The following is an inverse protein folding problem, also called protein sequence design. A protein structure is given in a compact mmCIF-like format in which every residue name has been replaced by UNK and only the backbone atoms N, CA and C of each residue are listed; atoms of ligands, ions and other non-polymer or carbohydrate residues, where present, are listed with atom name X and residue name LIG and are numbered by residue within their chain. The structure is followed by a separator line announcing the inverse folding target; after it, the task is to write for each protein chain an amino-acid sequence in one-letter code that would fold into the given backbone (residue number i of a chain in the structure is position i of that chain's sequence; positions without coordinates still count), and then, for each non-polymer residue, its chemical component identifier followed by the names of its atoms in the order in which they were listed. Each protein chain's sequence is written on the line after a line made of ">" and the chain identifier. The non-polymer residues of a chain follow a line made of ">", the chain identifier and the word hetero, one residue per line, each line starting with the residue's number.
data_IF_014783705033
#
_entry.id   IF_014783705033
#
_cell.length_a   1.000
_cell.length_b   1.000
_cell.length_c   1.000
_cell.angle_alpha   90.00
_cell.angle_beta   90.00
_cell.angle_gamma   90.00
#
_symmetry.space_group_name_H-M   'P 1'
#
loop_
_entity.id
_entity.type
_entity.pdbx_description
1 polymer ?
#
# COMPACT_ATOMS: atom_id res chain seq x y z
N UNK A 1 -40.60 12.33 -0.11
CA UNK A 1 -39.61 13.00 -0.32
C UNK A 1 -38.42 12.37 0.66
N UNK A 2 -37.98 11.07 0.62
CA UNK A 2 -36.81 10.88 1.47
C UNK A 2 -35.63 10.99 0.89
N UNK A 3 -34.64 12.07 1.13
CA UNK A 3 -33.36 12.18 0.74
C UNK A 3 -32.75 11.15 1.19
N UNK A 4 -32.25 10.75 0.78
CA UNK A 4 -31.17 9.09 0.86
C UNK A 4 -29.73 10.13 1.12
N UNK A 5 -29.51 10.31 2.34
CA UNK A 5 -27.72 10.37 2.64
C UNK A 5 -26.98 9.25 2.73
N UNK A 6 -26.88 9.42 1.28
CA UNK A 6 -25.51 8.13 0.91
C UNK A 6 -24.10 8.68 0.58
N UNK A 7 -23.42 7.94 1.36
CA UNK A 7 -21.87 8.77 1.67
C UNK A 7 -21.56 9.98 2.44
N UNK A 8 -21.33 9.97 4.06
CA UNK A 8 -20.65 10.79 4.75
C UNK A 8 -18.89 10.59 4.83
N UNK A 9 -19.15 8.87 4.31
CA UNK A 9 -17.21 8.55 4.12
C UNK A 9 -16.99 9.13 3.10
N UNK A 10 -15.46 10.14 2.39
CA UNK A 10 -15.31 9.89 1.18
C UNK A 10 -14.41 8.53 0.91
N UNK A 11 -14.63 7.25 -0.10
CA UNK A 11 -14.08 5.90 -0.48
C UNK A 11 -12.64 6.44 -0.52
N UNK A 12 -12.18 7.29 -0.80
CA UNK A 12 -10.64 7.70 -1.16
C UNK A 12 -9.97 7.52 0.48
N UNK A 13 -10.72 7.89 1.61
CA UNK A 13 -9.83 7.65 3.31
C UNK A 13 -10.06 6.59 3.48
N UNK A 14 -10.77 5.17 2.85
CA UNK A 14 -10.69 4.63 3.51
C UNK A 14 -9.26 3.55 2.74
N UNK A 15 -9.40 4.02 1.49
CA UNK A 15 -8.37 3.40 0.59
C UNK A 15 -6.93 4.34 1.25
N UNK A 16 -6.60 5.31 1.67
CA UNK A 16 -5.19 5.52 2.14
C UNK A 16 -5.22 5.16 3.51
N UNK A 17 -6.33 4.61 4.01
CA UNK A 17 -6.16 4.17 5.76
C UNK A 17 -5.72 2.78 5.46
N UNK A 18 -5.74 2.08 4.64
CA UNK A 18 -5.86 0.50 4.16
C UNK A 18 -4.65 0.52 3.20
N UNK A 19 -3.82 1.29 2.34
CA UNK A 19 -2.74 1.34 2.51
C UNK A 19 -1.94 1.81 3.52
N UNK A 20 -2.09 2.84 4.00
CA UNK A 20 -0.72 3.12 5.72
C UNK A 20 -0.81 1.88 6.02
N UNK A 21 -2.17 1.48 7.05
CA UNK A 21 -1.98 -0.08 7.51
C UNK A 21 -1.15 -1.16 7.28
N UNK A 22 -1.34 -1.42 5.78
CA UNK A 22 -0.42 -2.39 4.77
C UNK A 22 0.69 -1.94 5.26
N UNK A 23 1.89 -0.35 4.75
CA UNK A 23 2.65 -0.47 5.09
C UNK A 23 3.18 -0.72 6.53
N UNK A 24 2.60 0.15 7.48
CA UNK A 24 3.11 -0.59 8.94
C UNK A 24 3.00 -1.81 9.11
N UNK A 25 2.47 -2.59 8.57
CA UNK A 25 2.87 -4.25 9.10
C UNK A 25 2.91 -4.94 8.42
N UNK A 26 3.74 -4.68 7.09
CA UNK A 26 3.85 -5.07 5.86
C UNK A 26 5.04 -6.65 6.31
N UNK A 27 5.43 -6.47 7.08
CA UNK A 27 6.56 -7.77 7.35
C UNK A 27 5.02 -8.98 8.12
N UNK A 28 4.64 -8.63 9.19
CA UNK A 28 2.86 -9.48 9.47
C UNK A 28 2.56 -9.35 7.89
N UNK A 29 2.29 -8.58 6.99
CA UNK A 29 1.64 -9.36 5.70
C UNK A 29 2.10 -10.47 5.53
N UNK A 30 3.41 -10.06 4.84
CA UNK A 30 4.27 -11.57 4.33
C UNK A 30 3.79 -12.96 5.20
N UNK A 31 4.28 -12.61 6.51
CA UNK A 31 4.11 -13.79 7.54
C UNK A 31 2.62 -14.44 7.12
N UNK A 32 1.88 -13.79 6.94
CA UNK A 32 0.32 -14.20 6.62
C UNK A 32 0.40 -14.67 5.50
N UNK A 33 1.00 -14.06 4.13
CA UNK A 33 0.71 -15.07 2.91
C UNK A 33 1.72 -16.28 2.76
N UNK A 34 3.03 -15.79 3.79
CA UNK A 34 3.75 -17.33 3.51
C UNK A 34 4.34 -17.82 4.85
N UNK A 35 4.03 -19.16 4.82
CA UNK A 35 3.95 -19.84 6.51
C UNK A 35 5.58 -20.05 6.81
N UNK A 36 6.40 -19.78 5.61
CA UNK A 36 8.10 -19.50 5.71
C UNK A 36 8.45 -18.10 5.66
N UNK A 37 7.86 -16.98 5.88
CA UNK A 37 8.20 -15.83 5.81
C UNK A 37 9.80 -15.73 6.41
N UNK A 38 9.52 -15.60 7.78
CA UNK A 38 11.31 -15.30 8.55
C UNK A 38 12.39 -16.40 7.95
N UNK A 39 11.46 -17.62 7.61
CA UNK A 39 12.89 -18.06 6.75
C UNK A 39 13.54 -17.73 5.37
N UNK A 40 12.52 -17.03 5.01
CA UNK A 40 12.57 -16.67 3.28
C UNK A 40 13.11 -15.40 3.08
N UNK A 41 12.52 -14.43 4.14
CA UNK A 41 12.70 -13.12 3.52
C UNK A 41 13.32 -12.25 4.95
N UNK A 42 14.81 -11.33 4.84
CA UNK A 42 15.31 -10.78 5.67
C UNK A 42 14.77 -9.72 6.30
N UNK A 43 13.69 -9.78 7.30
CA UNK A 43 12.74 -8.52 7.77
C UNK A 43 14.04 -7.82 8.57
N UNK A 44 14.81 -8.18 8.97
CA UNK A 44 15.80 -7.78 10.24
C UNK A 44 16.39 -6.90 9.37
N UNK A 45 16.70 -6.55 8.22
CA UNK A 45 17.40 -5.80 7.13
C UNK A 45 16.68 -4.03 6.92
N UNK A 46 15.40 -4.63 7.26
CA UNK A 46 14.36 -3.92 7.41
C UNK A 46 13.80 -3.53 5.56
N UNK A 47 12.41 -2.61 5.14
CA UNK A 47 11.97 -3.11 4.32
C UNK A 47 11.96 -1.35 3.45
N UNK A 48 11.71 -1.17 1.93
CA UNK A 48 12.63 -0.32 1.48
C UNK A 48 10.68 -0.03 0.20
N UNK A 49 10.17 1.01 1.07
CA UNK A 49 9.02 1.26 -0.04
C UNK A 49 9.16 2.22 -1.00
N UNK A 50 8.37 1.84 -2.10
CA UNK A 50 9.29 2.46 -3.51
C UNK A 50 7.98 2.98 -3.99
N UNK A 51 7.07 4.03 -3.21
CA UNK A 51 5.89 4.46 -3.61
C UNK A 51 6.05 5.68 -5.07
N UNK A 52 7.37 5.63 -5.17
CA UNK A 52 7.69 7.09 -6.06
C UNK A 52 8.01 6.45 -7.82
N UNK A 53 8.57 5.04 -7.51
CA UNK A 53 8.99 4.37 -8.63
C UNK A 53 7.94 3.37 -8.83
N UNK A 54 7.10 3.79 -8.35
CA UNK A 54 5.69 2.53 -8.85
C UNK A 54 4.84 4.06 -8.71
N UNK A 55 4.85 5.04 -8.86
CA UNK A 55 4.06 5.79 -9.97
C UNK A 55 4.75 6.17 -11.27
N UNK A 56 6.03 5.90 -11.09
CA UNK A 56 6.57 6.08 -12.47
C UNK A 56 6.07 4.96 -13.59
N UNK A 57 6.31 3.71 -13.14
CA UNK A 57 6.03 2.51 -14.25
C UNK A 57 4.11 2.75 -14.64
N UNK A 58 3.52 3.78 -13.84
CA UNK A 58 1.56 3.54 -14.04
C UNK A 58 1.66 4.21 -15.02
N UNK A 59 0.85 3.87 -16.34
CA UNK A 59 0.46 4.27 -17.85
C UNK A 59 -0.40 5.72 -17.55
N UNK A 60 0.38 6.53 -17.83
CA UNK A 60 -0.82 8.13 -18.00
C UNK A 60 -2.06 7.70 -18.58
N UNK A 61 -2.92 7.05 -19.17
CA UNK A 61 -3.85 6.85 -19.34
C UNK A 61 -4.84 6.59 -17.72
N UNK A 62 -3.85 5.94 -16.75
CA UNK A 62 -4.48 4.77 -15.82
C UNK A 62 -4.33 6.36 -14.39
N UNK A 63 -3.31 6.97 -14.73
CA UNK A 63 -3.10 7.79 -14.02
C UNK A 63 -4.58 8.85 -13.39
N UNK A 64 -5.55 8.66 -14.49
CA UNK A 64 -6.32 9.79 -14.76
C UNK A 64 -7.75 8.85 -13.91
N UNK A 65 -7.70 7.62 -13.76
CA UNK A 65 -9.34 6.73 -13.96
C UNK A 65 -9.68 6.95 -12.25
N UNK A 66 -8.96 7.44 -11.28
CA UNK A 66 -9.57 7.67 -9.81
C UNK A 66 -9.64 6.13 -8.61
N UNK A 67 -9.39 4.68 -9.95
CA UNK A 67 -9.82 3.64 -9.51
C UNK A 67 -8.50 2.88 -8.89
N UNK A 68 -7.12 3.78 -7.85
CA UNK A 68 -6.71 3.19 -7.17
C UNK A 68 -6.55 2.90 -5.79
N UNK A 69 -7.02 1.60 -5.46
CA UNK A 69 -7.16 0.65 -4.17
C UNK A 69 -5.47 0.63 -3.77
N UNK A 70 -4.99 1.05 -3.08
CA UNK A 70 -3.98 1.25 -2.56
C UNK A 70 -2.52 -0.01 -3.14
N UNK A 71 -2.18 0.46 -4.19
CA UNK A 71 -1.01 -0.28 -4.85
C UNK A 71 0.46 -0.14 -3.61
N UNK A 72 1.16 -1.25 -3.30
CA UNK A 72 2.79 -0.97 -3.03
C UNK A 72 3.65 -2.10 -3.59
N UNK A 73 4.73 -1.35 -3.12
CA UNK A 73 6.02 -1.73 -4.63
C UNK A 73 7.18 -1.70 -3.10
N UNK A 74 7.35 -2.56 -2.74
CA UNK A 74 8.37 -2.95 -1.34
C UNK A 74 9.82 -3.61 -2.02
N UNK A 75 11.30 -2.94 -1.84
CA UNK A 75 12.29 -4.17 -1.92
C UNK A 75 12.75 -4.83 -0.39
N UNK A 76 12.51 -5.82 -0.87
CA UNK A 76 12.72 -6.98 0.55
C UNK A 76 13.80 -7.84 0.29
N UNK A 77 15.18 -8.14 1.33
CA UNK A 77 16.71 -8.77 1.12
C UNK A 77 15.62 -10.45 1.25
N UNK A 78 16.59 -11.10 0.87
CA UNK A 78 16.46 -12.81 1.21
C UNK A 78 17.13 -13.34 1.79
N UNK A 79 17.17 -14.36 3.17
CA UNK A 79 18.12 -15.11 3.63
C UNK A 79 18.50 -16.32 2.78
N UNK A 80 18.59 -16.03 1.81
CA UNK A 80 19.17 -17.35 0.91
C UNK A 80 20.57 -17.24 0.85
N UNK A 81 21.43 -16.68 1.75
CA UNK A 81 22.92 -16.66 1.88
C UNK A 81 23.59 -15.21 0.63
N UNK A 82 22.49 -14.99 -0.08
CA UNK A 82 23.18 -14.01 -1.45
C UNK A 82 22.62 -12.62 -0.88
N UNK A 83 22.82 -11.48 -1.46
CA UNK A 83 23.00 -10.26 -1.65
C UNK A 83 21.61 -9.94 -2.40
N UNK A 84 20.81 -10.46 -2.92
CA UNK A 84 19.45 -10.50 -3.46
C UNK A 84 18.75 -10.22 -2.56
N UNK A 85 18.15 -8.50 -3.62
CA UNK A 85 16.71 -8.45 -3.40
C UNK A 85 16.27 -8.47 -4.03
N UNK A 86 14.25 -8.91 -3.85
CA UNK A 86 12.94 -8.90 -5.00
C UNK A 86 12.29 -7.70 -4.91
N UNK A 87 11.96 -7.51 -5.10
CA UNK A 87 10.68 -6.64 -5.77
C UNK A 87 9.49 -7.45 -4.77
N UNK A 88 8.84 -6.84 -4.26
CA UNK A 88 7.09 -7.12 -3.83
C UNK A 88 6.19 -6.17 -4.30
N UNK A 89 5.90 -6.77 -5.45
CA UNK A 89 4.50 -5.70 -5.93
C UNK A 89 2.99 -6.25 -5.38
N UNK A 90 2.14 -5.05 -4.62
CA UNK A 90 1.05 -5.70 -3.95
C UNK A 90 -0.09 -4.87 -4.45
N UNK A 91 -0.81 -5.25 -5.27
CA UNK A 91 -1.97 -4.34 -5.72
C UNK A 91 -3.46 -5.19 -4.58
N UNK A 92 -4.18 -4.12 -3.81
CA UNK A 92 -5.28 -4.04 -3.27
C UNK A 92 -6.10 -3.48 -4.23
N UNK A 93 -7.44 -4.62 -4.20
CA UNK A 93 -8.49 -4.06 -5.36
C UNK A 93 -9.99 -4.86 -4.40
N UNK A 94 -10.86 -3.23 -4.47
CA UNK A 94 -12.00 -3.22 -3.93
C UNK A 94 -13.27 -3.50 -4.15
N UNK A 95 -12.88 -3.38 -5.66
CA UNK A 95 -13.85 -3.76 -6.81
C UNK A 95 -14.35 -4.28 -8.00
N UNK A 96 -14.90 -4.48 -8.96
CA UNK A 96 -14.48 -4.91 -10.19
C UNK A 96 -14.01 -4.12 -11.14
N UNK A 97 -12.83 -4.44 -11.57
CA UNK A 97 -12.60 -4.37 -12.42
C UNK A 97 -11.83 -5.58 -13.54
N UNK A 98 -12.77 -5.61 -15.12
CA UNK A 98 -12.19 -6.74 -15.93
C UNK A 98 -11.13 -6.86 -16.53
N UNK A 99 -10.26 -5.71 -16.29
CA UNK A 99 -8.92 -5.65 -16.74
C UNK A 99 -7.56 -5.73 -15.59
N UNK A 100 -8.42 -6.49 -14.58
CA UNK A 100 -7.21 -5.81 -13.40
C UNK A 100 -6.23 -7.09 -13.69
N UNK A 101 -6.46 -8.55 -14.04
CA UNK A 101 -5.07 -8.78 -14.37
C UNK A 101 -3.81 -8.77 -15.29
N UNK A 102 -4.96 -8.29 -16.54
CA UNK A 102 -3.82 -7.15 -17.57
C UNK A 102 -3.25 -6.59 -16.47
N UNK A 103 -3.68 -5.40 -16.31
CA UNK A 103 -2.92 -4.47 -14.99
C UNK A 103 -1.59 -4.58 -14.45
N UNK A 104 -2.14 -5.67 -13.41
CA UNK A 104 -1.34 -6.50 -12.61
C UNK A 104 -0.01 -6.91 -13.57
N UNK A 105 -0.06 -7.44 -14.69
CA UNK A 105 0.86 -8.17 -15.70
C UNK A 105 1.57 -7.21 -16.24
N UNK A 106 0.88 -6.05 -16.51
CA UNK A 106 1.64 -4.51 -17.02
C UNK A 106 2.39 -4.25 -15.94
N UNK A 107 2.40 -3.87 -14.78
CA UNK A 107 3.14 -3.75 -13.76
C UNK A 107 4.16 -4.32 -13.38
N UNK A 108 3.82 -5.90 -13.73
CA UNK A 108 5.01 -6.91 -13.17
C UNK A 108 5.99 -6.96 -14.41
N UNK A 109 5.78 -6.76 -15.37
CA UNK A 109 6.36 -6.77 -16.53
C UNK A 109 7.76 -5.22 -16.39
N UNK A 110 6.54 -3.84 -16.49
CA UNK A 110 7.59 -3.00 -16.13
C UNK A 110 8.64 -3.21 -15.34
N UNK A 111 8.14 -3.00 -13.58
CA UNK A 111 9.07 -3.62 -12.90
C UNK A 111 9.73 -4.40 -13.02
N UNK A 112 9.81 -5.86 -13.53
CA UNK A 112 10.90 -6.36 -14.32
C UNK A 112 11.65 -5.99 -15.38
N UNK A 113 11.86 -5.24 -16.55
CA UNK A 113 12.16 -4.11 -17.45
C UNK A 113 13.47 -3.27 -16.76
N UNK A 114 12.73 -2.80 -15.87
CA UNK A 114 13.38 -1.74 -15.08
C UNK A 114 14.47 -1.82 -14.28
N UNK A 115 13.98 -2.69 -13.47
CA UNK A 115 14.86 -3.32 -12.20
C UNK A 115 15.71 -4.92 -12.38
N UNK A 116 15.68 -5.36 -13.15
CA UNK A 116 15.97 -6.38 -13.91
C UNK A 116 16.48 -7.61 -12.61
N UNK A 117 15.53 -7.58 -11.14
CA UNK A 117 15.76 -8.16 -10.27
C UNK A 117 13.92 -9.07 -10.24
N UNK A 118 14.05 -9.93 -9.78
CA UNK A 118 12.73 -10.55 -9.36
C UNK A 118 11.92 -9.99 -8.86
N UNK A 119 10.79 -10.39 -8.90
CA UNK A 119 9.18 -9.21 -8.98
C UNK A 119 8.48 -10.72 -8.42
N UNK A 120 7.90 -10.63 -6.67
CA UNK A 120 6.93 -11.31 -6.47
C UNK A 120 5.72 -10.36 -6.77
N UNK A 121 4.26 -11.54 -6.93
CA UNK A 121 3.25 -9.90 -7.32
C UNK A 121 2.25 -10.77 -6.47
N UNK A 122 1.62 -10.04 -5.47
CA UNK A 122 0.33 -10.27 -4.80
C UNK A 122 -1.03 -9.65 -5.25
N UNK A 123 -1.86 -10.17 -4.99
CA UNK A 123 -3.21 -9.60 -5.52
C UNK A 123 -3.77 -9.70 -4.02
N UNK A 124 -4.62 -8.68 -3.43
CA UNK A 124 -5.53 -8.74 -1.73
C UNK A 124 -7.00 -7.95 -2.48
N UNK A 125 -7.76 -8.83 -2.39
CA UNK A 125 -9.19 -8.62 -2.66
C UNK A 125 -10.13 -8.54 -1.53
N UNK A 126 -9.79 -7.16 -1.38
CA UNK A 126 -11.26 -6.66 -0.52
C UNK A 126 -12.66 -6.28 -0.72
N UNK A 127 -13.09 -7.05 -1.67
CA UNK A 127 -14.77 -6.39 -1.93
C UNK A 127 -15.41 -8.03 -1.45
N UNK A 128 -16.79 -7.84 -2.03
CA UNK A 128 -17.57 -8.81 -1.34
C UNK A 128 -17.17 -10.45 -1.78
N UNK A 129 -18.21 -11.16 -0.95
CA UNK A 129 -17.83 -12.81 -1.35
C UNK A 129 -18.40 -12.53 -2.28
N UNK A 130 -18.85 -12.09 -3.36
CA UNK A 130 -18.86 -12.23 -4.71
C UNK A 130 -17.97 -12.11 -5.88
N UNK A 131 -16.89 -10.99 -5.24
CA UNK A 131 -15.99 -10.47 -6.09
C UNK A 131 -15.58 -11.56 -6.45
N UNK A 132 -14.90 -11.41 -8.32
CA UNK A 132 -14.07 -12.28 -9.10
C UNK A 132 -12.76 -12.34 -8.65
N UNK A 133 -12.41 -12.94 -7.95
CA UNK A 133 -10.52 -13.16 -7.32
C UNK A 133 -9.74 -13.84 -9.13
N UNK A 134 -8.71 -13.54 -9.25
CA UNK A 134 -8.25 -14.14 -10.75
C UNK A 134 -6.46 -14.54 -9.64
N UNK A 135 -5.74 -15.62 -10.20
CA UNK A 135 -4.36 -15.90 -10.12
C UNK A 135 -3.60 -16.13 -11.04
N UNK A 136 -4.25 -15.50 -12.20
CA UNK A 136 -3.53 -15.57 -13.69
C UNK A 136 -3.98 -14.37 -14.55
N UNK A 137 -2.53 -14.35 -15.67
CA UNK A 137 -3.07 -13.26 -16.40
C UNK A 137 -2.48 -14.10 -17.88
N UNK A 138 -3.49 -14.71 -18.90
CA UNK A 138 -3.04 -15.77 -20.05
C UNK A 138 -3.35 -14.63 -21.15
N UNK A 139 -3.05 -14.91 -22.11
CA UNK A 139 -3.16 -14.81 -23.70
C UNK A 139 -2.42 -15.97 -24.61
N UNK A 140 -3.01 -16.14 -25.70
CA UNK A 140 -2.49 -16.95 -26.87
C UNK A 140 -3.05 -16.45 -27.95
N UNK A 141 -1.65 -16.01 -29.21
CA UNK A 141 -2.05 -15.84 -30.61
C UNK A 141 -1.27 -16.96 -31.41
N UNK A 142 -1.61 -17.42 -31.72
CA UNK A 142 -1.08 -18.31 -33.23
C UNK A 142 0.00 -19.54 -32.48
N UNK A 143 1.40 -18.90 -32.23
CA UNK A 143 2.17 -19.91 -31.72
C UNK A 143 2.93 -19.11 -30.54
N UNK A 144 2.16 -17.70 -29.85
CA UNK A 144 2.63 -17.35 -28.86
C UNK A 144 1.69 -16.86 -27.66
N UNK A 145 2.01 -17.60 -26.91
CA UNK A 145 1.01 -17.68 -25.30
C UNK A 145 2.64 -17.25 -24.61
N UNK A 146 1.38 -16.48 -23.12
CA UNK A 146 2.26 -15.75 -22.28
C UNK A 146 1.19 -16.65 -21.00
N UNK A 147 1.66 -17.01 -19.56
CA UNK A 147 0.85 -17.38 -18.84
C UNK A 147 1.76 -16.67 -17.57
N UNK A 148 1.30 -15.39 -17.00
CA UNK A 148 1.75 -15.28 -15.77
C UNK A 148 0.88 -15.33 -14.46
N UNK A 149 1.51 -15.55 -13.74
CA UNK A 149 0.71 -16.30 -12.07
C UNK A 149 1.32 -15.52 -10.99
N UNK A 150 0.36 -15.41 -9.99
CA UNK A 150 0.81 -14.00 -9.18
C UNK A 150 0.22 -15.03 -7.82
N UNK A 151 0.37 -14.32 -6.61
CA UNK A 151 -0.36 -15.18 -5.69
C UNK A 151 -1.32 -14.37 -5.39
N UNK A 152 -2.93 -14.86 -4.93
CA UNK A 152 -3.78 -14.24 -4.99
C UNK A 152 -4.33 -14.21 -3.57
N UNK A 153 -4.90 -13.63 -3.01
CA UNK A 153 -6.08 -13.39 -1.64
C UNK A 153 -7.15 -12.81 -1.83
N UNK A 154 -8.49 -13.78 -0.89
CA UNK A 154 -9.42 -12.83 -1.03
C UNK A 154 -9.52 -12.81 0.67
N UNK A 155 -9.97 -11.66 1.05
CA UNK A 155 -10.43 -10.96 2.50
C UNK A 155 -11.30 -12.32 3.23
N UNK A 156 -12.08 -12.76 2.36
CA UNK A 156 -12.81 -13.65 2.82
C UNK A 156 -12.65 -15.74 2.95
N UNK A 157 -11.23 -15.71 2.09
CA UNK A 157 -10.80 -16.91 2.34
C UNK A 157 -10.77 -17.18 3.55
N UNK A 158 -10.76 -16.61 5.04
CA UNK A 158 -10.74 -17.08 6.00
C UNK A 158 -12.34 -16.85 6.82
N UNK A 159 -12.53 -17.52 7.70
CA UNK A 159 -13.45 -17.06 8.50
C UNK A 159 -13.42 -16.18 9.60
N UNK A 160 -14.37 -15.63 10.34
CA UNK A 160 -14.30 -14.81 11.50
C UNK A 160 -13.37 -15.21 13.06
N UNK A 161 -13.79 -16.61 12.62
CA UNK A 161 -13.28 -17.50 13.91
C UNK A 161 -11.63 -17.76 13.72
N UNK A 162 -11.54 -18.00 12.64
CA UNK A 162 -10.03 -18.33 12.19
C UNK A 162 -9.21 -16.98 12.27
N UNK A 163 -9.72 -15.91 11.10
CA UNK A 163 -8.95 -14.85 11.96
C UNK A 163 -8.85 -14.48 13.03
N UNK A 164 -9.08 -14.69 13.86
CA UNK A 164 -9.68 -13.84 15.55
C UNK A 164 -8.63 -15.36 16.46
N UNK A 165 -8.68 -16.39 16.00
CA UNK A 165 -7.64 -17.33 16.85
C UNK A 165 -5.92 -17.17 16.27
N UNK A 166 -5.80 -16.70 14.64
CA UNK A 166 -4.54 -16.30 14.01
C UNK A 166 -3.68 -15.43 15.19
N UNK A 167 -2.58 -15.88 15.57
CA UNK A 167 -1.72 -15.01 16.25
C UNK A 167 -0.60 -14.18 15.32
N UNK A 168 -1.68 -12.96 14.51
CA UNK A 168 -0.76 -12.21 13.62
C UNK A 168 -1.66 -10.87 13.08
N UNK A 169 -1.05 -9.63 13.50
CA UNK A 169 -1.63 -8.27 13.48
C UNK A 169 -2.93 -7.97 12.49
N UNK A 170 -1.86 -8.70 11.33
CA UNK A 170 -2.55 -9.01 9.94
C UNK A 170 -4.38 -9.51 9.86
N UNK A 171 -4.12 -10.06 10.30
CA UNK A 171 -5.64 -11.24 10.41
C UNK A 171 -6.70 -10.10 11.07
N UNK A 172 -5.99 -9.50 12.22
CA UNK A 172 -7.21 -8.42 12.37
C UNK A 172 -7.51 -6.90 11.41
N UNK A 173 -6.92 -7.04 10.31
CA UNK A 173 -6.55 -6.12 9.48
C UNK A 173 -7.68 -6.62 8.45
N UNK A 174 -7.33 -7.78 7.90
CA UNK A 174 -8.65 -8.52 7.44
C UNK A 174 -9.33 -8.55 7.96
N UNK A 175 -9.95 -9.14 8.80
CA UNK A 175 -11.25 -8.93 9.51
C UNK A 175 -11.57 -7.59 9.57
N UNK A 176 -11.42 -6.77 10.17
CA UNK A 176 -11.41 -5.06 9.70
C UNK A 176 -11.70 -4.93 8.30
N UNK A 177 -11.47 -5.54 7.37
CA UNK A 177 -11.47 -5.34 5.82
C UNK A 177 -13.32 -6.40 6.03
N UNK A 178 -13.22 -7.41 6.22
CA UNK A 178 -14.42 -7.94 6.21
C UNK A 178 -15.89 -6.88 6.86
N UNK A 179 -15.42 -6.58 8.13
CA UNK A 179 -16.50 -5.69 9.04
C UNK A 179 -16.88 -4.35 8.34
N UNK A 180 -16.30 -3.23 7.74
CA UNK A 180 -15.90 -2.65 6.77
C UNK A 180 -17.02 -2.83 5.40
N UNK A 181 -17.11 -3.93 5.12
CA UNK A 181 -18.33 -4.20 4.12
C UNK A 181 -19.60 -4.36 4.56
N UNK A 182 -19.53 -4.65 6.05
CA UNK A 182 -20.78 -4.78 6.35
C UNK A 182 -21.77 -2.94 7.11
N UNK A 183 -20.67 -1.88 6.74
CA UNK A 183 -21.06 -0.56 7.00
C UNK A 183 -22.50 -0.36 6.33
N UNK A 184 -22.83 0.37 6.97
CA UNK A 184 -24.58 0.49 6.64
C UNK A 184 -25.17 -0.60 6.42
N UNK A 185 -25.69 -2.07 6.87
CA UNK A 185 -26.06 -2.61 6.21
C UNK A 185 -26.21 -3.74 7.58
N UNK A 186 -25.71 -3.36 8.80
CA UNK A 186 -25.92 -3.74 10.31
C UNK A 186 -26.34 -2.43 10.90
N UNK A 187 -26.82 -2.20 12.17
CA UNK A 187 -27.11 -1.45 13.39
C UNK A 187 -25.81 -1.07 13.53
N UNK A 188 -25.44 0.31 13.70
CA UNK A 188 -24.06 0.72 14.45
C UNK A 188 -23.83 0.22 15.68
N UNK A 189 -24.24 -0.17 16.21
CA UNK A 189 -24.48 -0.71 17.73
C UNK A 189 -24.24 -2.27 17.19
N UNK A 190 -24.17 -3.16 16.71
CA UNK A 190 -23.75 -4.48 16.16
C UNK A 190 -22.16 -4.05 15.86
N UNK A 191 -22.03 -3.05 14.44
CA UNK A 191 -20.91 -2.90 14.37
C UNK A 191 -19.28 -2.55 15.23
N UNK A 192 -20.36 -1.83 16.11
CA UNK A 192 -18.98 -1.22 17.43
C UNK A 192 -18.45 -2.45 18.38
N UNK A 193 -20.03 -3.43 18.52
CA UNK A 193 -19.21 -4.72 18.73
C UNK A 193 -18.53 -5.50 18.59
N UNK A 194 -18.53 -5.69 17.27
CA UNK A 194 -17.25 -6.38 16.02
C UNK A 194 -16.18 -5.24 16.30
N UNK A 195 -15.75 -4.31 16.38
CA UNK A 195 -14.96 -3.50 15.83
C UNK A 195 -14.21 -3.52 17.65
N UNK A 196 -15.25 -3.47 19.15
CA UNK A 196 -14.47 -3.77 20.25
C UNK A 196 -14.60 -5.27 20.53
N UNK A 197 -14.43 -6.25 19.48
CA UNK A 197 -14.17 -7.39 19.82
C UNK A 197 -12.64 -7.46 18.71
N UNK A 198 -12.59 -7.23 17.69
CA UNK A 198 -10.96 -7.06 17.32
C UNK A 198 -10.03 -6.50 18.53
N UNK A 199 -10.54 -4.80 18.54
CA UNK A 199 -9.82 -4.61 19.83
C UNK A 199 -9.44 -4.79 21.17
N UNK A 200 -10.44 -5.62 21.63
CA UNK A 200 -10.21 -6.51 22.80
C UNK A 200 -9.24 -8.07 22.56
N UNK A 201 -9.59 -8.54 21.17
CA UNK A 201 -8.64 -9.57 20.95
C UNK A 201 -7.09 -8.94 21.07
N UNK A 202 -7.27 -8.07 19.84
CA UNK A 202 -5.27 -7.32 19.69
C UNK A 202 -4.52 -7.37 20.99
N UNK A 203 -5.73 -6.37 22.10
CA UNK A 203 -4.71 -6.25 23.56
C UNK A 203 -4.37 -7.61 23.88
N UNK A 204 -5.09 -8.41 23.86
CA UNK A 204 -5.10 -9.42 24.95
C UNK A 204 -4.47 -10.47 24.55
N UNK A 205 -3.39 -10.40 23.13
CA UNK A 205 -2.45 -11.43 22.71
C UNK A 205 -1.43 -10.85 23.11
N UNK A 206 -0.83 -9.64 23.74
CA UNK A 206 0.31 -9.16 24.40
C UNK A 206 1.49 -9.66 24.01
N UNK A 207 1.25 -9.53 22.63
CA UNK A 207 2.61 -9.84 21.70
C UNK A 207 3.28 -8.50 20.85
N UNK A 208 2.52 -7.65 20.77
CA UNK A 208 2.94 -6.28 20.02
C UNK A 208 2.96 -4.69 21.15
N UNK A 209 4.34 -4.19 20.98
CA UNK A 209 4.32 -3.35 21.97
C UNK A 209 2.94 -2.38 21.73
N UNK A 210 2.86 -1.09 22.94
CA UNK A 210 2.10 -0.35 23.14
C UNK A 210 1.73 1.20 21.60
N UNK A 211 2.89 1.30 21.01
CA UNK A 211 2.82 1.85 19.89
C UNK A 211 2.07 1.15 18.63
N UNK A 212 2.48 0.04 18.40
CA UNK A 212 1.75 -1.06 17.69
C UNK A 212 0.13 -1.17 17.49
N UNK A 213 -0.43 -1.41 18.84
CA UNK A 213 -1.33 -1.30 19.70
C UNK A 213 -1.91 0.10 18.92
N UNK A 214 -1.75 1.04 19.88
CA UNK A 214 -2.09 2.11 19.60
C UNK A 214 -2.21 2.76 18.11
N UNK A 215 -1.09 2.26 16.79
CA UNK A 215 -1.35 2.40 15.93
C UNK A 215 -3.21 1.73 15.07
N UNK A 216 -3.20 0.74 15.43
CA UNK A 216 -4.13 0.19 14.96
C UNK A 216 -4.68 0.23 15.27
N UNK A 217 -5.83 0.48 16.82
CA UNK A 217 -6.64 1.54 17.53
C UNK A 217 -7.01 2.19 16.52
N UNK A 218 -6.05 3.42 16.04
CA UNK A 218 -6.24 4.33 15.70
C UNK A 218 -7.11 4.20 14.33
N UNK A 219 -6.61 2.98 13.37
CA UNK A 219 -6.96 2.64 12.08
C UNK A 219 -8.18 1.88 12.21
N UNK A 220 -8.06 1.40 13.14
CA UNK A 220 -9.71 0.66 13.53
C UNK A 220 -10.97 1.54 13.71
N UNK A 221 -10.63 2.28 14.37
CA UNK A 221 -12.02 4.01 14.80
C UNK A 221 -11.95 4.58 13.48
N UNK A 222 -11.04 4.89 13.02
CA UNK A 222 -10.92 5.56 11.43
C UNK A 222 -11.29 5.01 10.36
N UNK A 223 -11.07 3.71 10.10
CA UNK A 223 -11.71 2.77 9.04
C UNK A 223 -13.26 2.47 9.26
N UNK A 224 -13.30 1.54 10.28
CA UNK A 224 -14.75 1.15 11.17
C UNK A 224 -15.54 2.22 11.35
N UNK A 225 -16.36 2.82 10.42
CA UNK A 225 -16.73 4.20 11.07
C UNK A 225 -17.72 4.30 11.56
N UNK A 226 -17.96 5.06 12.93
CA UNK A 226 -19.64 4.87 13.38
C UNK A 226 -19.80 6.25 13.72
N UNK A 227 -21.10 6.62 13.42
CA UNK A 227 -21.76 8.18 13.04
C UNK A 227 -21.87 8.59 14.72
N UNK A 228 -22.28 7.86 16.11
CA UNK A 228 -23.05 7.79 17.13
C UNK A 228 -21.79 8.46 17.86
N UNK A 229 -21.93 9.33 18.31
CA UNK A 229 -20.73 9.95 19.30
C UNK A 229 -21.05 9.42 20.82
N UNK A 230 -21.80 8.78 21.21
CA UNK A 230 -21.74 7.74 22.72
C UNK A 230 -21.16 6.93 22.21
N UNK A 231 -21.50 5.83 20.93
CA UNK A 231 -20.64 4.62 21.12
C UNK A 231 -19.12 4.86 20.55
N UNK A 232 -19.16 6.30 20.00
CA UNK A 232 -17.67 5.73 19.93
C UNK A 232 -16.75 6.21 21.27
N UNK A 233 -17.76 7.18 22.49
CA UNK A 233 -16.69 7.54 23.56
C UNK A 233 -16.48 6.57 24.17
N UNK A 234 -17.89 5.67 24.05
CA UNK A 234 -17.91 4.39 25.06
C UNK A 234 -16.79 3.52 24.19
N UNK A 235 -16.47 3.49 23.40
CA UNK A 235 -15.40 2.96 22.93
C UNK A 235 -13.81 3.45 23.40
N UNK A 236 -13.73 4.65 23.61
CA UNK A 236 -12.41 5.47 23.78
C UNK A 236 -12.26 5.11 25.13
N UNK A 237 -13.33 5.08 26.06
CA UNK A 237 -13.54 5.05 27.88
C UNK A 237 -12.98 3.04 27.96
N UNK A 238 -13.71 2.39 26.80
CA UNK A 238 -13.18 0.73 27.21
C UNK A 238 -11.55 0.24 27.01
N UNK A 239 -11.20 1.09 25.94
CA UNK A 239 -9.68 1.06 25.34
C UNK A 239 -9.12 1.69 26.84
N UNK A 240 -9.60 2.73 27.18
CA UNK A 240 -8.46 2.90 28.23
C UNK A 240 -8.61 2.22 29.42
N UNK A 241 -9.30 1.43 29.80
CA UNK A 241 -10.05 0.94 30.89
C UNK A 241 -9.21 -0.55 30.94
N UNK A 242 -9.50 -0.96 29.27
CA UNK A 242 -8.70 -2.63 29.27
C UNK A 242 -7.41 -2.25 29.22
N UNK A 243 -6.33 -1.01 28.94
CA UNK A 243 -5.32 -0.64 28.31
C UNK A 243 -4.81 -0.26 30.20
N UNK A 244 -5.42 -0.08 31.18
CA UNK A 244 -4.66 0.53 32.15
C UNK A 244 -4.74 1.70 32.35
N UNK A 245 -5.56 2.60 31.72
CA UNK A 245 -5.17 3.87 31.69
C UNK A 245 -3.92 4.76 30.80
N UNK A 246 -3.48 3.22 29.99
CA UNK A 246 -1.84 3.96 29.43
C UNK A 246 -2.45 4.26 27.77
N UNK A 247 -3.87 4.07 27.26
CA UNK A 247 -4.02 4.49 26.22
C UNK A 247 -5.18 5.40 25.96
N UNK A 248 -4.86 6.95 25.68
CA UNK A 248 -6.22 7.51 25.78
C UNK A 248 -6.15 8.20 24.19
N UNK A 249 -6.96 7.42 23.40
CA UNK A 249 -7.36 7.90 22.25
C UNK A 249 -7.63 8.77 21.53
N UNK A 250 -8.66 10.17 22.14
CA UNK A 250 -8.77 11.15 22.03
C UNK A 250 -7.40 11.97 21.95
N UNK A 251 -6.34 12.21 22.65
CA UNK A 251 -4.68 12.94 22.65
C UNK A 251 -3.73 11.68 21.44
N UNK A 252 -4.01 10.66 21.07
CA UNK A 252 -3.17 9.83 20.35
C UNK A 252 -3.93 9.99 18.63
N UNK A 253 -5.34 10.09 18.53
CA UNK A 253 -5.90 10.54 17.00
C UNK A 253 -5.31 11.74 16.98
N UNK A 254 -4.82 13.22 17.54
CA UNK A 254 -4.29 14.08 17.83
C UNK A 254 -2.75 14.10 17.39
N UNK A 255 -2.05 13.56 18.09
CA UNK A 255 -0.48 13.30 17.86
C UNK A 255 -0.29 12.43 16.40
N UNK A 256 -1.26 10.91 16.18
CA UNK A 256 -1.35 10.70 15.09
C UNK A 256 -1.48 11.40 13.39
N UNK A 257 -2.60 12.22 13.51
CA UNK A 257 -2.94 13.13 12.80
C UNK A 257 -1.74 14.05 12.38
N UNK A 258 -1.31 14.74 13.48
CA UNK A 258 -0.03 15.46 13.21
C UNK A 258 0.81 14.76 12.72
N UNK A 259 0.94 13.34 13.30
CA UNK A 259 2.63 12.89 12.48
C UNK A 259 2.29 12.46 10.92
N UNK A 260 1.04 12.21 10.41
CA UNK A 260 0.64 11.70 9.37
C UNK A 260 0.53 13.35 8.80
N UNK A 261 -0.31 14.11 8.34
CA UNK A 261 0.31 15.61 8.23
C UNK A 261 1.56 15.92 8.03
N UNK A 262 2.24 15.62 8.78
CA UNK A 262 4.36 15.90 8.80
C UNK A 262 4.79 15.38 7.62
N UNK A 263 4.20 13.97 7.37
CA UNK A 263 4.44 12.83 6.92
C UNK A 263 4.08 13.14 5.12
N UNK A 264 3.18 13.59 4.74
CA UNK A 264 2.83 14.28 3.62
C UNK A 264 3.34 14.93 3.53
N UNK A 265 3.49 16.47 4.18
CA UNK A 265 4.20 17.45 4.04
C UNK A 265 5.68 16.80 3.54
N UNK A 266 6.45 16.50 4.61
CA UNK A 266 7.54 15.39 3.69
C UNK A 266 7.77 14.58 2.86
N UNK A 267 6.90 14.19 2.71
CA UNK A 267 6.61 12.86 1.25
C UNK A 267 6.25 14.58 0.26
N UNK A 268 5.64 15.27 0.21
CA UNK A 268 4.70 16.39 -1.17
C UNK A 268 6.35 17.09 -0.88
N UNK A 269 6.91 17.53 -0.41
CA UNK A 269 8.45 18.26 -0.27
C UNK A 269 9.88 17.75 -0.96
N UNK A 270 9.48 16.25 -0.50
CA UNK A 270 10.42 15.59 -1.15
C UNK A 270 10.17 15.13 -2.45
N UNK A 271 8.87 15.09 -3.02
CA UNK A 271 8.45 14.61 -3.99
C UNK A 271 8.45 16.33 -5.45
N UNK A 272 8.45 17.80 -4.37
CA UNK A 272 8.89 18.99 -5.49
C UNK A 272 10.20 18.53 -5.60
N UNK A 273 11.43 18.48 -4.58
CA UNK A 273 12.45 18.46 -5.11
C UNK A 273 12.95 17.61 -5.94
N UNK A 274 12.28 16.42 -5.64
CA UNK A 274 12.83 15.35 -6.83
C UNK A 274 12.22 15.55 -8.41
N UNK A 275 10.78 16.42 -8.50
CA UNK A 275 10.56 16.94 -9.59
C UNK A 275 11.35 17.76 -10.38
N UNK A 276 11.97 18.76 -9.24
CA UNK A 276 12.73 19.84 -9.94
C UNK A 276 13.92 19.67 -10.75
N UNK A 277 15.04 18.62 -9.78
CA UNK A 277 15.95 17.96 -10.07
C UNK A 277 16.14 16.59 -11.29
N UNK A 278 14.89 16.32 -11.68
CA UNK A 278 14.59 15.65 -12.21
C UNK A 278 14.11 16.23 -14.23
N UNK A 279 13.83 18.11 -13.54
CA UNK A 279 13.27 19.15 -14.46
C UNK A 279 14.42 19.46 -14.64
N UNK A 280 15.31 20.33 -14.25
CA UNK A 280 16.62 20.88 -14.54
C UNK A 280 17.31 20.06 -15.61
N UNK A 281 17.96 18.23 -15.04
CA UNK A 281 18.61 17.07 -15.87
C UNK A 281 18.35 17.01 -16.56
N UNK A 282 16.39 17.23 -17.40
CA UNK A 282 16.28 16.64 -18.63
C UNK A 282 16.46 18.12 -19.56
N UNK A 283 16.16 19.44 -18.65
CA UNK A 283 16.40 20.62 -19.83
C UNK A 283 18.25 20.64 -20.29
N UNK A 284 18.84 20.18 -19.18
CA UNK A 284 20.24 20.36 -19.42
C UNK A 284 20.72 18.88 -20.70
N UNK A 285 20.27 17.81 -20.44
CA UNK A 285 20.20 16.43 -21.72
C UNK A 285 19.72 17.24 -23.11
N UNK A 286 18.58 18.08 -23.16
CA UNK A 286 18.23 18.88 -24.13
C UNK A 286 18.94 20.17 -24.66
N UNK A 287 19.21 20.73 -23.84
CA UNK A 287 20.36 22.11 -24.04
C UNK A 287 21.83 21.43 -24.45
N UNK A 288 22.05 20.08 -24.07
CA UNK A 288 23.48 19.36 -24.21
C UNK A 288 23.29 18.85 -25.90
N UNK A 289 22.08 18.16 -25.99
CA UNK A 289 21.83 17.70 -27.51
C UNK A 289 21.59 18.82 -28.46
N UNK A 290 21.02 19.81 -28.35
CA UNK A 290 20.63 21.30 -29.54
C UNK A 290 22.29 21.71 -29.50
N UNK A 291 22.60 21.69 -28.25
CA UNK A 291 24.30 22.21 -28.92
C UNK A 291 25.44 21.23 -29.60
N UNK A 292 25.65 19.68 -29.41
CA UNK A 292 25.74 18.84 -30.14
C UNK A 292 25.39 18.79 -31.51
N UNK A 293 24.39 19.22 -31.98
CA UNK A 293 23.84 19.53 -33.14
C UNK A 293 24.60 20.79 -34.28
N UNK A 294 24.92 21.99 -32.94
CA UNK A 294 25.09 23.14 -33.55
C UNK A 294 26.77 23.07 -33.81
N UNK A 295 27.03 22.12 -33.25
CA UNK A 295 28.47 21.83 -33.70
C UNK A 295 29.66 21.91 -32.43
N UNK A 296 29.18 22.55 -31.27
CA UNK A 296 29.93 22.92 -30.18
C UNK A 296 31.09 22.13 -29.79
N UNK A 297 32.19 22.01 -29.28
CA UNK A 297 33.31 21.04 -28.72
C UNK A 297 32.51 20.42 -27.58
N UNK A 298 32.24 19.21 -27.23
CA UNK A 298 31.67 18.54 -26.09
C UNK A 298 32.30 19.26 -24.55
N UNK A 299 34.05 19.30 -24.72
CA UNK A 299 34.44 20.12 -23.02
C UNK A 299 33.36 21.05 -22.87
N UNK A 300 32.99 22.03 -24.03
CA UNK A 300 32.06 23.34 -23.60
C UNK A 300 30.21 23.03 -23.44
N UNK A 301 30.43 21.88 -24.20
CA UNK A 301 28.67 21.50 -23.77
C UNK A 301 28.90 21.37 -22.12
N UNK A 302 30.04 19.82 -21.55
CA UNK A 302 29.96 19.71 -20.18
C UNK A 302 30.26 20.39 -19.42
N UNK A 303 30.91 21.50 -19.96
CA UNK A 303 30.75 22.96 -19.06
C UNK A 303 29.42 23.79 -18.79
N UNK A 304 28.71 24.13 -20.12
CA UNK A 304 27.41 25.03 -19.58
C UNK A 304 26.80 23.85 -19.32
N UNK A 305 26.33 22.68 -19.58
CA UNK A 305 25.23 22.45 -18.80
C UNK A 305 25.67 21.45 -17.78
N UNK A 306 26.54 21.09 -17.09
CA UNK A 306 26.88 20.53 -15.98
C UNK A 306 26.36 18.69 -16.19
N UNK A 307 26.36 18.31 -17.38
CA UNK A 307 26.65 16.83 -17.78
C UNK A 307 27.90 16.53 -17.88
N UNK A 308 28.58 14.89 -17.99
CA UNK A 308 29.89 14.60 -17.96
C UNK A 308 29.73 14.54 -19.42
N UNK A 309 31.20 14.63 -19.94
CA UNK A 309 31.30 13.81 -21.55
C UNK A 309 30.83 12.80 -22.24
N UNK A 310 30.78 11.70 -21.08
CA UNK A 310 30.10 10.29 -21.41
C UNK A 310 28.61 10.65 -21.63
N UNK A 311 27.83 11.15 -21.05
CA UNK A 311 26.36 11.40 -21.01
C UNK A 311 26.29 12.42 -22.43
N UNK A 312 26.86 13.38 -22.88
CA UNK A 312 26.78 13.88 -23.96
C UNK A 312 27.45 13.38 -24.84
N UNK A 313 28.56 12.20 -24.84
CA UNK A 313 28.57 11.76 -26.08
C UNK A 313 27.52 10.71 -26.59
N UNK A 314 26.84 10.09 -25.65
CA UNK A 314 25.76 9.03 -25.83
C UNK A 314 24.14 9.63 -26.40
N UNK A 315 24.46 11.11 -26.32
CA UNK A 315 23.43 11.63 -27.07
C UNK A 315 23.25 11.65 -28.33
N UNK A 316 22.06 11.20 -29.06
CA UNK A 316 21.77 10.90 -30.06
C UNK A 316 20.92 11.65 -31.11
#
# INVERSE_FOLDING_TARGET
>A
MSVHSRRLKPPKKNDELLKAIFEDNFPDFLRFMYPDADATFDLGRGLTFMDKELLEIIPYRERKKGKRVADLLVKVYLKDGSEKWILVNTEIEGGHDSDFSHRIFQYFYRLLDRYRVPVETIAVFTGGRSQPCTDEYHFAVFRTSLRFQYLSYQIFDHDESELLDMDNIFAYIVLACQKALDEDKIPEQELAEQRSTIARRLIETNKYSKDRIMSFLVFLKSFLFIRDKEINSNFDQYIYQVTGGTIQMGVIETIKRQEREKGIQAGIEKGIQSGIEKGERKKALETALEFKKMGLPIADIAKGTGLTVEEIEKLK
#
